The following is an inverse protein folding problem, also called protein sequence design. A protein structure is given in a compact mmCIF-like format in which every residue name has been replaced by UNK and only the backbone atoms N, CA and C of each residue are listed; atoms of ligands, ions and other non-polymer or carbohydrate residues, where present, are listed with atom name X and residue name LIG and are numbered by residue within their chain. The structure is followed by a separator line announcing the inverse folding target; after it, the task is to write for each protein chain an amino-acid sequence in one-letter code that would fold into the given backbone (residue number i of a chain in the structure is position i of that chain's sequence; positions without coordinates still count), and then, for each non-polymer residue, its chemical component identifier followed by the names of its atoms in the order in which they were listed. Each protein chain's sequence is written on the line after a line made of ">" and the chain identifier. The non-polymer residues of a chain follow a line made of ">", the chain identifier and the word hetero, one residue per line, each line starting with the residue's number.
data_IF_135125003826
#
_entry.id   IF_135125003826
#
_cell.length_a   1.000
_cell.length_b   1.000
_cell.length_c   1.000
_cell.angle_alpha   90.00
_cell.angle_beta   90.00
_cell.angle_gamma   90.00
#
_symmetry.space_group_name_H-M   'P 1'
#
loop_
_entity.id
_entity.type
_entity.pdbx_description
1 polymer ?
#
# COMPACT_ATOMS: atom_id res chain seq x y z
N UNK A 1 7.21 -37.67 -8.55
CA UNK A 1 5.55 -36.78 -9.34
C UNK A 1 5.90 -35.65 -7.81
N UNK A 2 7.35 -34.70 -7.51
CA UNK A 2 7.84 -33.91 -6.90
C UNK A 2 8.83 -33.08 -7.48
N UNK A 3 8.97 -31.96 -8.59
CA UNK A 3 9.33 -31.66 -8.89
C UNK A 3 8.58 -30.57 -10.13
N UNK A 4 7.19 -30.53 -10.58
CA UNK A 4 6.95 -29.73 -11.65
C UNK A 4 6.41 -29.28 -11.46
N UNK A 5 5.71 -28.42 -10.43
CA UNK A 5 4.97 -27.73 -9.81
C UNK A 5 5.10 -26.39 -9.51
N UNK A 6 5.98 -26.12 -9.22
CA UNK A 6 6.24 -24.74 -8.53
C UNK A 6 7.14 -23.56 -9.03
N UNK A 7 7.06 -23.83 -10.40
CA UNK A 7 7.81 -22.68 -11.23
C UNK A 7 6.48 -21.43 -11.21
N UNK A 8 5.81 -21.15 -10.41
CA UNK A 8 4.63 -20.58 -10.92
C UNK A 8 4.28 -19.13 -9.60
N UNK A 9 5.25 -18.96 -8.64
CA UNK A 9 5.10 -18.16 -7.44
C UNK A 9 6.36 -16.33 -8.20
N UNK A 10 7.42 -16.40 -8.77
CA UNK A 10 7.96 -15.72 -8.75
C UNK A 10 8.32 -14.97 -10.30
N UNK A 11 7.88 -14.06 -11.00
CA UNK A 11 8.39 -13.17 -12.16
C UNK A 11 7.48 -11.86 -12.35
N UNK A 12 8.22 -11.36 -11.40
CA UNK A 12 7.46 -9.99 -11.33
C UNK A 12 9.64 -9.17 -11.42
N UNK A 13 10.49 -9.49 -12.29
CA UNK A 13 11.00 -8.93 -12.89
C UNK A 13 10.28 -8.21 -14.48
N UNK A 14 9.51 -6.87 -13.99
CA UNK A 14 9.56 -6.78 -14.97
C UNK A 14 10.68 -5.00 -15.01
N UNK A 15 11.37 -4.51 -15.59
CA UNK A 15 11.94 -3.36 -15.92
C UNK A 15 11.32 -2.70 -16.40
N UNK A 16 9.89 -2.24 -16.47
CA UNK A 16 8.82 -1.96 -16.79
C UNK A 16 8.06 -0.64 -16.18
N UNK A 17 8.39 1.08 -15.78
CA UNK A 17 7.88 2.29 -15.19
C UNK A 17 6.83 1.85 -14.80
N UNK A 18 6.74 1.41 -13.64
CA UNK A 18 5.66 1.36 -12.67
C UNK A 18 4.54 2.34 -12.83
N UNK A 19 4.76 3.40 -12.14
CA UNK A 19 4.62 4.65 -12.22
C UNK A 19 4.35 5.49 -13.53
N UNK A 20 3.79 5.51 -14.06
CA UNK A 20 3.96 7.06 -15.63
C UNK A 20 3.03 8.17 -15.23
N UNK A 21 3.82 9.16 -16.35
CA UNK A 21 3.39 10.52 -16.76
C UNK A 21 1.98 10.33 -18.17
N UNK A 22 0.85 10.62 -18.00
CA UNK A 22 0.40 10.84 -19.12
C UNK A 22 0.87 11.67 -19.62
N UNK A 23 0.96 11.57 -21.06
CA UNK A 23 1.02 12.88 -22.34
C UNK A 23 -0.15 14.03 -22.13
N UNK A 24 0.07 15.10 -21.91
CA UNK A 24 -0.72 16.18 -22.00
C UNK A 24 -0.99 16.21 -23.89
N UNK A 25 -3.03 15.65 -24.06
CA UNK A 25 -3.64 15.82 -24.99
C UNK A 25 -3.06 15.43 -26.08
N UNK A 26 -3.68 13.97 -26.16
CA UNK A 26 -3.73 13.74 -27.30
C UNK A 26 -5.83 13.39 -26.90
N UNK A 27 -6.71 14.35 -27.75
CA UNK A 27 -7.85 14.04 -27.77
C UNK A 27 -8.16 12.96 -28.93
N UNK A 28 -8.10 11.26 -28.41
CA UNK A 28 -9.13 10.47 -28.98
C UNK A 28 -10.29 10.21 -28.94
N UNK A 29 -10.95 10.40 -29.84
CA UNK A 29 -11.86 10.61 -29.84
C UNK A 29 -12.42 9.02 -29.88
N UNK A 30 -12.14 7.70 -28.98
CA UNK A 30 -12.82 6.96 -28.74
C UNK A 30 -14.42 6.87 -29.02
N UNK A 31 -14.91 6.55 -30.21
CA UNK A 31 -16.16 5.97 -30.23
C UNK A 31 -16.47 4.24 -29.92
N UNK A 32 -16.40 4.00 -28.86
CA UNK A 32 -17.15 2.63 -28.19
C UNK A 32 -18.07 2.61 -27.83
N UNK A 33 -19.10 2.12 -28.40
CA UNK A 33 -20.20 1.48 -27.73
C UNK A 33 -20.51 1.25 -26.42
N UNK A 34 -21.26 2.49 -25.77
CA UNK A 34 -21.59 2.31 -24.16
C UNK A 34 -22.93 1.13 -24.49
N UNK A 35 -22.79 0.16 -24.05
CA UNK A 35 -23.51 -0.85 -23.69
C UNK A 35 -24.57 -0.08 -22.46
N UNK A 36 -25.86 0.32 -22.82
CA UNK A 36 -26.55 1.06 -22.25
C UNK A 36 -27.07 -0.40 -21.05
N UNK A 37 -26.97 0.03 -19.99
CA UNK A 37 -27.00 -1.19 -18.71
C UNK A 37 -28.99 -1.50 -18.36
N UNK A 38 -29.20 -2.43 -18.58
CA UNK A 38 -30.65 -2.44 -18.90
C UNK A 38 -31.30 -2.37 -17.23
N UNK A 39 -32.83 -1.78 -17.01
CA UNK A 39 -32.92 -1.35 -15.66
C UNK A 39 -32.77 -2.26 -14.74
N UNK A 40 -32.45 -2.42 -13.52
CA UNK A 40 -32.16 -2.71 -12.45
C UNK A 40 -31.77 -1.75 -11.48
N UNK A 41 -32.48 -0.76 -10.81
CA UNK A 41 -31.98 0.07 -9.95
C UNK A 41 -32.10 -0.11 -8.35
N UNK A 42 -29.90 -0.58 -8.58
CA UNK A 42 -29.54 -0.42 -7.11
C UNK A 42 -27.95 0.00 -7.82
N UNK A 43 -27.97 0.91 -8.25
CA UNK A 43 -26.50 2.03 -8.46
C UNK A 43 -26.53 2.91 -6.93
N UNK A 44 -25.10 2.27 -6.55
CA UNK A 44 -24.64 3.24 -5.34
C UNK A 44 -25.04 4.57 -4.89
N UNK A 45 -25.28 5.43 -4.38
CA UNK A 45 -25.37 6.89 -4.37
C UNK A 45 -23.88 7.16 -4.27
N UNK A 46 -23.84 7.76 -5.31
CA UNK A 46 -22.31 8.23 -5.44
C UNK A 46 -22.22 9.48 -4.06
N UNK A 47 -20.95 8.66 -3.93
CA UNK A 47 -20.25 9.74 -2.44
C UNK A 47 -19.54 10.81 -2.55
N UNK A 48 -20.18 12.24 -1.83
CA UNK A 48 -19.23 13.65 -2.19
C UNK A 48 -18.89 13.91 -1.30
N UNK A 49 -17.90 14.63 -1.54
CA UNK A 49 -16.86 15.21 -0.22
C UNK A 49 -17.94 15.79 0.85
N UNK A 50 -16.88 15.41 1.45
CA UNK A 50 -17.91 16.22 2.75
C UNK A 50 -16.59 16.90 3.40
N UNK A 51 -15.17 17.24 2.77
CA UNK A 51 -14.25 18.33 3.40
C UNK A 51 -14.74 19.23 2.61
N UNK A 52 -12.85 20.24 2.44
CA UNK A 52 -12.48 20.70 1.25
C UNK A 52 -11.42 20.16 0.71
N UNK A 53 -12.03 19.47 -0.69
CA UNK A 53 -11.20 19.18 -1.98
C UNK A 53 -9.31 19.44 -1.83
N UNK A 54 -8.75 19.07 -1.96
CA UNK A 54 -7.39 18.87 -1.66
C UNK A 54 -6.45 17.87 -2.75
N UNK A 55 -5.53 18.65 -3.02
CA UNK A 55 -4.29 17.58 -3.66
C UNK A 55 -4.12 16.06 -3.13
N UNK A 56 -4.14 14.90 -3.91
CA UNK A 56 -3.97 14.03 -3.26
C UNK A 56 -2.47 13.12 -3.73
N UNK A 57 -1.59 12.74 -2.91
CA UNK A 57 -0.58 12.01 -2.82
C UNK A 57 -0.68 11.04 -2.76
N UNK A 58 -0.90 9.75 -4.15
CA UNK A 58 -0.60 8.31 -3.67
C UNK A 58 0.63 7.54 -3.96
N UNK A 59 1.08 7.32 -2.24
CA UNK A 59 2.59 6.64 -2.11
C UNK A 59 2.45 5.02 -1.90
N UNK A 60 3.17 4.30 -3.00
CA UNK A 60 2.94 2.57 -3.12
C UNK A 60 3.92 2.44 -2.09
N UNK A 61 3.78 1.11 -2.00
CA UNK A 61 4.94 -0.01 -0.73
C UNK A 61 6.15 -0.61 -1.60
N UNK A 62 6.35 -1.90 -1.23
CA UNK A 62 7.16 -2.61 -2.05
C UNK A 62 6.77 -3.08 -3.25
N UNK A 63 7.47 -2.99 -4.57
CA UNK A 63 7.82 -3.22 -5.68
C UNK A 63 7.51 -2.70 -6.77
N UNK A 64 8.44 -1.33 -6.88
CA UNK A 64 8.91 -0.72 -7.47
C UNK A 64 10.59 -0.43 -7.41
N UNK A 65 11.35 -0.76 -8.22
CA UNK A 65 13.16 -0.69 -8.79
C UNK A 65 13.25 0.66 -9.36
N UNK A 66 12.15 1.23 -10.42
CA UNK A 66 12.08 2.62 -11.14
C UNK A 66 11.62 3.93 -10.33
N UNK A 67 12.52 4.43 -10.17
CA UNK A 67 12.29 5.91 -9.55
C UNK A 67 12.70 7.23 -10.28
N UNK A 68 11.32 7.68 -10.44
CA UNK A 68 11.41 8.89 -11.04
C UNK A 68 11.32 10.53 -10.28
N UNK A 69 11.98 11.39 -10.73
CA UNK A 69 12.42 12.78 -9.92
C UNK A 69 10.90 13.39 -9.64
N UNK A 70 10.10 13.14 -10.86
CA UNK A 70 8.80 13.88 -10.98
C UNK A 70 7.42 13.07 -10.68
N UNK A 71 6.35 13.68 -9.58
CA UNK A 71 5.30 13.41 -9.55
C UNK A 71 4.35 12.93 -11.01
N UNK A 72 3.78 11.45 -10.92
CA UNK A 72 3.38 10.68 -11.60
C UNK A 72 1.67 10.96 -11.65
N UNK A 73 1.12 10.83 -12.91
CA UNK A 73 -0.29 10.73 -12.69
C UNK A 73 -0.88 9.22 -13.14
N UNK A 74 0.01 8.43 -13.03
CA UNK A 74 -1.09 7.04 -12.73
C UNK A 74 -0.20 6.20 -12.25
N UNK A 75 0.17 5.34 -11.41
CA UNK A 75 0.87 3.95 -10.78
C UNK A 75 0.39 2.77 -10.86
N UNK A 76 1.20 1.79 -11.44
CA UNK A 76 0.28 -0.25 -11.62
C UNK A 76 0.06 -0.70 -10.11
N UNK A 77 1.21 -0.09 -9.31
CA UNK A 77 0.73 -0.55 -8.05
C UNK A 77 -0.52 0.42 -6.94
N UNK A 78 -1.30 0.70 -8.07
CA UNK A 78 -2.71 1.45 -7.43
C UNK A 78 -3.47 1.23 -8.06
N UNK A 79 -4.66 0.80 -7.79
CA UNK A 79 -6.13 1.21 -8.72
C UNK A 79 -5.82 2.27 -9.49
N UNK A 80 -6.97 2.23 -10.38
CA UNK A 80 -7.39 3.57 -11.10
C UNK A 80 -8.53 4.20 -10.98
N UNK A 81 -8.01 5.46 -9.86
CA UNK A 81 -8.84 6.02 -8.80
C UNK A 81 -9.25 7.71 -9.60
N UNK A 82 -9.53 7.77 -10.73
CA UNK A 82 -10.12 8.62 -11.68
C UNK A 82 -11.58 8.44 -11.81
N UNK A 83 -12.65 9.62 -10.82
CA UNK A 83 -13.64 9.17 -10.60
C UNK A 83 -14.21 8.88 -9.47
N UNK A 84 -13.12 8.16 -9.15
CA UNK A 84 -13.28 7.94 -7.07
C UNK A 84 -13.20 8.34 -6.16
N UNK A 85 -12.23 9.92 -6.40
CA UNK A 85 -11.93 10.73 -5.15
C UNK A 85 -12.04 11.77 -5.43
N UNK A 86 -13.86 11.64 -4.39
CA UNK A 86 -14.30 13.18 -4.99
C UNK A 86 -13.96 13.93 -3.49
N UNK A 87 -12.55 14.17 -3.16
CA UNK A 87 -12.01 14.87 -2.21
C UNK A 87 -10.86 15.33 -2.76
N UNK A 88 -10.28 14.70 -3.60
CA UNK A 88 -8.95 15.19 -4.01
C UNK A 88 -9.04 16.12 -5.41
N UNK A 89 -8.58 17.03 -5.76
CA UNK A 89 -8.88 18.38 -6.21
C UNK A 89 -7.58 18.10 -7.32
N UNK A 90 -6.78 16.91 -7.43
CA UNK A 90 -6.20 16.49 -8.38
C UNK A 90 -5.38 15.61 -7.69
N UNK A 91 -4.66 14.36 -8.43
CA UNK A 91 -4.41 12.83 -8.07
C UNK A 91 -2.77 13.33 -8.79
N UNK A 92 -1.89 12.36 -7.77
CA UNK A 92 -0.50 12.78 -8.26
C UNK A 92 0.21 11.14 -7.23
N UNK A 93 1.01 10.44 -7.92
CA UNK A 93 1.77 9.32 -7.47
C UNK A 93 3.44 9.54 -7.00
N UNK A 94 3.93 8.54 -6.37
CA UNK A 94 5.32 8.50 -6.17
C UNK A 94 5.45 7.82 -6.72
N UNK A 95 6.62 7.82 -7.97
CA UNK A 95 7.40 6.80 -8.01
C UNK A 95 9.06 6.52 -7.23
N UNK A 96 8.90 5.78 -6.78
CA UNK A 96 9.94 5.95 -5.41
C UNK A 96 11.02 4.22 -5.64
N UNK A 97 11.98 4.16 -5.46
CA UNK A 97 12.96 2.61 -5.47
C UNK A 97 12.82 2.33 -4.10
N UNK A 98 11.61 1.51 -3.86
CA UNK A 98 11.43 0.84 -3.00
C UNK A 98 11.51 -0.70 -3.14
N UNK A 99 12.04 -0.82 -3.86
CA UNK A 99 13.02 -2.76 -3.41
C UNK A 99 14.13 -2.35 -3.24
N UNK A 100 15.35 -1.35 -3.50
CA UNK A 100 16.42 -1.06 -3.05
C UNK A 100 16.88 -0.67 -2.09
N UNK A 101 15.72 -0.08 -1.58
CA UNK A 101 15.95 1.17 -0.78
C UNK A 101 14.80 0.40 0.62
N UNK A 102 15.36 0.39 1.67
CA UNK A 102 14.03 0.32 2.83
C UNK A 102 13.37 1.15 3.44
N UNK A 103 12.43 1.03 3.98
CA UNK A 103 11.37 2.39 4.61
C UNK A 103 12.10 3.27 5.54
N UNK A 104 13.12 2.57 6.25
CA UNK A 104 14.15 3.05 7.63
C UNK A 104 15.50 4.26 6.81
N UNK A 105 15.45 3.88 5.07
CA UNK A 105 16.55 4.72 4.53
C UNK A 105 16.22 6.91 4.35
N UNK A 106 17.44 7.28 4.97
CA UNK A 106 17.23 8.43 4.74
C UNK A 106 16.65 9.43 3.63
N UNK A 107 17.60 8.94 2.58
CA UNK A 107 17.05 9.67 1.33
C UNK A 107 15.79 9.32 0.65
N UNK A 108 15.42 7.85 0.93
CA UNK A 108 14.13 7.19 0.81
C UNK A 108 12.95 8.27 1.34
N UNK A 109 13.28 8.90 2.76
CA UNK A 109 12.34 9.63 3.20
C UNK A 109 12.54 11.48 3.14
N UNK A 110 13.65 11.83 2.85
CA UNK A 110 13.89 13.18 2.21
C UNK A 110 12.85 13.10 1.32
N UNK A 111 12.96 11.97 -0.02
CA UNK A 111 12.14 12.00 -1.30
C UNK A 111 10.61 12.32 -1.02
N UNK A 112 10.10 11.00 -0.10
CA UNK A 112 8.57 10.96 0.29
C UNK A 112 8.60 12.03 0.77
N UNK A 113 9.05 13.23 1.66
CA UNK A 113 8.51 14.58 2.11
C UNK A 113 8.94 14.90 1.12
N UNK A 114 9.94 15.33 0.09
CA UNK A 114 9.94 16.74 -0.79
C UNK A 114 8.61 16.24 -1.64
N UNK A 115 8.22 15.31 -1.70
CA UNK A 115 6.70 15.14 -2.98
C UNK A 115 5.69 15.40 -1.92
N UNK A 116 5.85 15.32 -0.69
CA UNK A 116 4.33 15.49 0.31
C UNK A 116 4.44 17.15 -0.02
N UNK A 117 5.70 17.92 0.31
CA UNK A 117 5.82 19.25 0.31
C UNK A 117 5.40 19.98 -0.72
N UNK A 118 5.38 19.16 -2.04
CA UNK A 118 5.21 20.08 -3.10
C UNK A 118 4.15 19.80 -3.68
N UNK A 119 3.01 18.99 -3.39
CA UNK A 119 1.47 18.70 -3.66
C UNK A 119 0.61 19.91 -3.09
N UNK A 120 0.84 20.70 -1.91
CA UNK A 120 0.39 22.45 -1.71
C UNK A 120 1.14 23.40 -1.77
N UNK A 121 0.89 24.79 -2.18
CA UNK A 121 1.00 25.82 -2.21
C UNK A 121 1.32 26.28 -0.91
N UNK A 122 0.20 25.42 0.31
CA UNK A 122 0.44 26.11 1.44
C UNK A 122 1.67 25.55 2.22
N UNK A 123 2.29 24.47 1.16
CA UNK A 123 2.75 24.16 2.21
C UNK A 123 4.13 24.82 2.65
N UNK A 124 4.71 24.59 4.19
CA UNK A 124 6.09 25.50 4.33
C UNK A 124 7.39 24.50 4.14
N UNK A 125 7.65 24.83 3.21
CA UNK A 125 8.99 24.05 2.34
C UNK A 125 10.04 24.12 3.57
N UNK A 126 10.07 25.96 4.04
CA UNK A 126 11.36 26.03 4.45
C UNK A 126 11.06 25.47 5.97
N UNK A 127 10.31 25.32 6.53
CA UNK A 127 9.85 24.48 8.20
C UNK A 127 9.65 23.06 8.01
N UNK A 128 9.70 22.35 6.71
CA UNK A 128 9.26 20.64 6.31
C UNK A 128 7.89 20.88 6.95
N UNK A 129 6.97 21.53 6.68
CA UNK A 129 5.58 21.25 7.50
C UNK A 129 4.44 21.19 5.90
N UNK A 130 4.27 19.93 5.37
CA UNK A 130 3.30 19.22 4.64
C UNK A 130 1.45 19.99 5.59
N UNK A 131 0.85 20.46 4.06
CA UNK A 131 -0.31 21.42 4.79
C UNK A 131 -1.20 20.88 3.56
N UNK A 132 -2.84 21.20 3.66
CA UNK A 132 -3.78 21.25 2.72
C UNK A 132 -3.40 20.02 1.59
N UNK A 133 -2.95 18.70 2.00
CA UNK A 133 -2.71 17.58 1.69
C UNK A 133 -3.51 16.64 1.93
N UNK A 134 -3.88 15.60 0.83
CA UNK A 134 -4.53 14.02 1.53
C UNK A 134 -3.55 13.09 1.05
N UNK A 135 -2.66 12.63 1.70
CA UNK A 135 -2.00 11.35 1.94
C UNK A 135 -2.56 10.37 1.74
N UNK A 136 -2.28 9.32 0.69
CA UNK A 136 -2.78 8.38 0.71
C UNK A 136 -1.40 6.86 0.90
N UNK A 137 -1.33 6.00 1.65
CA UNK A 137 -0.33 5.10 1.69
C UNK A 137 -0.63 3.67 1.52
N UNK A 138 -0.21 2.77 0.89
CA UNK A 138 -0.46 1.62 0.85
C UNK A 138 0.70 0.80 1.54
N UNK A 139 0.77 -0.24 1.83
CA UNK A 139 1.67 -1.03 2.47
C UNK A 139 2.97 -0.42 3.06
N UNK A 140 4.48 -0.95 2.33
CA UNK A 140 5.42 -0.11 3.08
C UNK A 140 5.49 1.47 3.24
N UNK A 141 4.65 2.23 1.89
CA UNK A 141 4.52 3.42 1.92
C UNK A 141 4.08 4.08 2.88
N UNK A 142 3.71 3.42 3.94
CA UNK A 142 3.00 4.29 5.30
C UNK A 142 3.89 4.13 6.06
N UNK A 143 4.43 3.04 6.29
CA UNK A 143 6.12 2.97 6.94
C UNK A 143 7.51 3.93 6.55
N UNK A 144 7.03 4.50 5.10
CA UNK A 144 8.07 5.44 4.71
C UNK A 144 7.53 7.02 5.16
N UNK A 145 6.14 6.82 5.12
CA UNK A 145 6.07 8.23 5.99
C UNK A 145 5.84 8.07 6.89
N UNK A 146 5.43 7.25 8.03
CA UNK A 146 5.73 7.73 9.52
C UNK A 146 7.08 7.27 9.87
N UNK A 147 8.00 6.84 9.49
CA UNK A 147 9.36 6.95 9.58
C UNK A 147 10.60 8.33 9.27
N UNK A 148 9.72 8.75 8.07
CA UNK A 148 10.47 10.36 7.52
C UNK A 148 9.75 11.29 8.82
N UNK A 149 8.87 11.40 9.50
CA UNK A 149 8.06 11.98 9.99
C UNK A 149 9.28 12.03 11.76
N UNK A 150 8.77 10.55 12.04
CA UNK A 150 9.29 10.20 12.99
C UNK A 150 10.98 11.02 13.02
N UNK A 151 11.61 10.66 12.21
CA UNK A 151 12.90 10.72 12.21
C UNK A 151 13.39 12.48 11.57
N UNK A 152 12.03 13.38 11.80
CA UNK A 152 12.07 15.03 12.18
C UNK A 152 12.48 15.27 10.52
N UNK A 153 12.63 14.84 9.10
CA UNK A 153 12.07 14.87 7.60
C UNK A 153 11.30 15.94 7.34
N UNK A 154 10.30 15.48 7.76
CA UNK A 154 8.80 16.71 7.58
C UNK A 154 7.92 16.53 8.90
N UNK A 155 6.87 16.99 8.97
CA UNK A 155 5.88 17.65 9.55
C UNK A 155 4.68 17.13 9.28
N UNK A 156 3.41 16.94 9.73
CA UNK A 156 2.12 16.72 8.96
C UNK A 156 1.07 18.16 9.90
N UNK A 157 0.93 18.96 9.16
CA UNK A 157 -0.01 19.87 10.10
C UNK A 157 -1.41 19.19 9.95
N UNK A 158 -2.20 19.98 11.11
CA UNK A 158 -3.70 19.51 10.83
C UNK A 158 -4.55 19.46 9.92
N UNK A 159 -4.41 20.61 8.94
CA UNK A 159 -5.18 20.57 7.28
C UNK A 159 -4.97 19.28 6.77
N UNK A 160 -3.60 18.72 7.16
CA UNK A 160 -3.81 17.00 5.95
C UNK A 160 -4.14 16.10 6.69
N UNK A 161 -4.75 15.37 6.13
CA UNK A 161 -5.67 13.83 6.00
C UNK A 161 -4.60 12.94 5.54
N UNK A 162 -4.31 11.93 6.63
CA UNK A 162 -3.48 10.33 5.96
C UNK A 162 -4.37 9.48 6.20
N UNK A 163 -4.80 9.14 5.19
CA UNK A 163 -5.55 8.02 4.93
C UNK A 163 -4.31 6.50 4.34
N UNK A 164 -4.85 5.02 5.25
CA UNK A 164 -3.63 4.10 5.16
C UNK A 164 -4.25 3.30 5.08
N UNK A 165 -3.64 2.09 3.59
CA UNK A 165 -4.10 0.83 3.61
C UNK A 165 -2.97 -0.34 3.98
N UNK A 166 -3.49 -1.41 4.62
CA UNK A 166 -2.38 -2.59 4.73
C UNK A 166 -1.09 -2.00 4.95
N UNK A 167 -0.75 -1.47 5.81
CA UNK A 167 0.16 -0.82 6.57
C UNK A 167 0.97 -1.80 7.21
N UNK A 168 2.49 -2.37 7.31
CA UNK A 168 3.02 -3.33 7.85
C UNK A 168 3.90 -2.42 9.44
N UNK A 169 2.31 -1.91 10.36
CA UNK A 169 3.52 -0.94 11.02
C UNK A 169 3.60 -1.64 12.40
N UNK A 170 3.95 -3.37 11.91
CA UNK A 170 5.16 -4.03 12.61
C UNK A 170 5.71 -5.24 12.06
N UNK A 171 5.76 -4.76 10.62
CA UNK A 171 6.51 -5.64 9.41
C UNK A 171 5.49 -6.64 9.19
N UNK A 172 6.13 -7.89 8.65
CA UNK A 172 5.14 -9.15 8.00
C UNK A 172 6.23 -10.27 8.25
N UNK A 173 5.49 -10.74 8.69
CA UNK A 173 6.30 -12.78 8.41
C UNK A 173 6.35 -12.92 6.94
N UNK A 174 5.61 -12.32 6.23
CA UNK A 174 6.02 -12.38 4.79
C UNK A 174 7.62 -12.02 4.40
N UNK A 175 8.35 -10.99 4.69
CA UNK A 175 9.40 -10.65 4.59
C UNK A 175 10.23 -11.76 5.67
N UNK A 176 9.67 -12.52 6.56
CA UNK A 176 10.24 -13.35 7.32
C UNK A 176 10.92 -14.75 6.61
N UNK A 177 9.51 -14.91 6.10
CA UNK A 177 9.19 -16.12 4.88
C UNK A 177 10.10 -16.11 3.85
N UNK A 178 9.85 -15.03 3.27
CA UNK A 178 10.76 -14.54 2.09
C UNK A 178 12.99 -14.66 2.46
N UNK A 179 12.88 -14.40 4.03
CA UNK A 179 14.62 -14.33 3.54
C UNK A 179 14.76 -15.62 4.63
N UNK A 180 13.96 -16.25 5.09
CA UNK A 180 14.55 -17.78 5.15
C UNK A 180 14.45 -18.65 4.49
N UNK A 181 13.62 -18.49 3.34
CA UNK A 181 14.01 -19.03 1.87
C UNK A 181 14.99 -19.40 1.52
N UNK A 182 15.98 -17.62 0.91
CA UNK A 182 16.95 -17.24 0.82
C UNK A 182 18.28 -17.77 1.69
N UNK A 183 18.16 -18.10 3.02
CA UNK A 183 19.05 -18.64 3.93
C UNK A 183 19.04 -19.86 4.50
N UNK A 184 17.66 -20.44 4.21
CA UNK A 184 17.72 -22.11 4.21
C UNK A 184 19.33 -22.62 3.34
N UNK A 185 19.84 -23.46 4.63
CA UNK A 185 21.11 -24.28 4.35
C UNK A 185 20.63 -25.88 3.16
N UNK A 186 19.26 -26.45 3.64
CA UNK A 186 18.54 -27.77 3.10
C UNK A 186 18.09 -27.01 1.58
N UNK A 187 17.66 -25.79 1.48
CA UNK A 187 17.35 -25.62 0.12
C UNK A 187 18.51 -25.22 -0.99
N UNK A 188 19.51 -24.82 -0.79
CA UNK A 188 20.74 -24.81 -1.52
C UNK A 188 20.54 -24.60 -3.23
N UNK A 189 20.09 -26.01 -3.39
CA UNK A 189 19.96 -26.33 -4.63
C UNK A 189 19.06 -25.04 -5.42
N UNK A 190 18.37 -24.92 -4.66
CA UNK A 190 16.36 -24.34 -4.63
C UNK A 190 17.31 -22.49 -4.50
N UNK A 191 17.76 -22.30 -3.59
CA UNK A 191 18.10 -21.03 -3.76
C UNK A 191 19.33 -20.65 -4.84
N UNK A 192 20.35 -21.47 -5.46
CA UNK A 192 21.16 -21.50 -6.65
C UNK A 192 20.11 -20.76 -7.66
N UNK A 193 19.01 -21.63 -7.58
CA UNK A 193 18.08 -21.11 -9.14
C UNK A 193 17.16 -20.02 -8.82
N UNK A 194 16.91 -19.54 -7.00
CA UNK A 194 16.73 -18.23 -6.80
C UNK A 194 17.30 -17.16 -7.28
N UNK A 195 18.98 -17.77 -6.90
CA UNK A 195 19.71 -16.76 -6.67
C UNK A 195 20.11 -16.34 -8.46
N UNK A 196 20.27 -17.37 -9.38
CA UNK A 196 19.96 -17.33 -10.95
C UNK A 196 19.29 -16.01 -11.57
N UNK A 197 17.71 -16.30 -10.83
CA UNK A 197 16.77 -15.21 -11.54
C UNK A 197 16.05 -14.26 -10.42
N UNK A 198 17.11 -13.95 -9.78
CA UNK A 198 17.16 -12.62 -9.05
C UNK A 198 16.35 -12.61 -8.14
N UNK A 199 15.55 -13.75 -7.11
CA UNK A 199 14.71 -13.61 -6.01
C UNK A 199 15.21 -14.03 -5.28
N UNK A 200 16.64 -14.15 -5.00
CA UNK A 200 18.06 -14.70 -3.37
C UNK A 200 18.99 -13.51 -4.14
N UNK A 201 19.58 -12.80 -3.02
CA UNK A 201 19.19 -12.64 -1.98
C UNK A 201 17.77 -11.70 -1.56
N UNK A 202 17.07 -11.87 -0.77
CA UNK A 202 16.32 -10.45 -0.40
C UNK A 202 16.43 -8.81 -0.81
N UNK A 203 15.55 -8.64 -1.07
CA UNK A 203 15.53 -6.56 -1.52
C UNK A 203 15.96 -6.03 -0.10
N UNK A 204 16.81 -5.32 -0.02
CA UNK A 204 16.55 -4.37 1.08
C UNK A 204 15.10 -3.95 1.82
N UNK A 205 13.90 -3.27 0.96
CA UNK A 205 12.79 -2.83 1.06
C UNK A 205 12.08 -4.64 2.02
N UNK A 206 12.10 -5.75 1.11
CA UNK A 206 11.73 -6.91 1.99
C UNK A 206 12.17 -6.77 3.51
N UNK A 207 13.65 -6.70 3.66
CA UNK A 207 14.23 -7.17 4.43
C UNK A 207 14.21 -6.08 5.48
N UNK A 208 13.86 -4.71 5.32
CA UNK A 208 13.40 -3.77 6.35
C UNK A 208 12.16 -3.79 6.86
N UNK A 209 11.14 -4.71 6.30
CA UNK A 209 9.80 -5.01 7.02
C UNK A 209 9.66 -6.16 7.55
N UNK A 210 10.88 -6.77 8.08
CA UNK A 210 11.10 -7.77 8.79
C UNK A 210 9.84 -7.79 10.52
N UNK A 211 9.15 -9.17 10.39
CA UNK A 211 8.08 -9.12 11.48
C UNK A 211 9.27 -8.48 12.84
N UNK A 212 8.56 -7.30 13.41
CA UNK A 212 9.21 -6.50 14.66
C UNK A 212 9.35 -7.73 15.60
N UNK A 213 10.46 -7.95 16.66
CA UNK A 213 10.27 -9.05 17.42
C UNK A 213 10.79 -10.16 16.82
N UNK A 214 10.70 -10.43 15.37
CA UNK A 214 11.22 -11.92 14.92
C UNK A 214 12.51 -12.22 14.72
N UNK A 215 12.76 -13.08 13.77
CA UNK A 215 14.10 -13.91 13.85
C UNK A 215 15.04 -13.05 12.72
N UNK A 216 14.85 -11.63 11.93
CA UNK A 216 15.05 -10.96 11.14
C UNK A 216 15.15 -9.24 11.12
N UNK A 217 14.68 -9.03 12.60
CA UNK A 217 14.36 -7.54 13.38
C UNK A 217 15.24 -7.54 13.89
N UNK A 218 16.07 -6.55 13.87
CA UNK A 218 17.70 -6.06 14.52
C UNK A 218 16.70 -4.81 16.22
N UNK A 219 17.14 -4.96 16.72
CA UNK A 219 16.61 -3.98 17.55
C UNK A 219 16.84 -2.53 16.93
N UNK A 220 17.59 -2.21 15.84
CA UNK A 220 17.49 -0.58 15.63
C UNK A 220 15.98 -0.87 14.78
N UNK A 221 15.44 -1.95 14.10
CA UNK A 221 14.45 -1.65 13.31
C UNK A 221 13.67 -1.90 14.12
N UNK A 222 13.55 -2.85 15.19
CA UNK A 222 12.01 -2.85 16.22
C UNK A 222 11.54 -1.29 17.13
N UNK A 223 13.33 -0.16 17.42
CA UNK A 223 12.58 1.22 17.72
C UNK A 223 12.10 1.82 16.53
N UNK A 224 12.67 1.61 15.43
CA UNK A 224 12.15 2.81 14.42
C UNK A 224 10.89 2.13 14.09
N UNK A 225 10.13 0.99 13.98
CA UNK A 225 8.78 0.18 14.07
C UNK A 225 7.81 1.22 15.23
N UNK A 226 7.82 1.33 16.46
CA UNK A 226 7.96 1.69 17.79
C UNK A 226 8.15 3.51 17.35
N UNK A 227 8.91 3.94 16.80
CA UNK A 227 8.31 5.12 16.85
C UNK A 227 7.39 5.86 15.13
N UNK A 228 7.93 4.79 14.42
CA UNK A 228 6.81 4.90 12.97
C UNK A 228 5.29 4.88 13.60
N UNK A 229 5.32 3.83 14.54
CA UNK A 229 3.69 3.67 15.25
C UNK A 229 2.95 5.18 16.08
N UNK A 230 3.94 5.55 16.72
CA UNK A 230 3.52 6.54 17.33
C UNK A 230 2.94 7.76 16.57
N UNK A 231 4.06 7.58 15.68
CA UNK A 231 3.42 8.85 15.03
C UNK A 231 2.25 8.52 13.77
N UNK A 232 1.95 7.07 13.33
CA UNK A 232 1.28 6.65 12.85
C UNK A 232 -0.38 6.99 13.51
N UNK A 233 -0.29 6.44 15.20
CA UNK A 233 -1.43 6.56 15.68
C UNK A 233 -1.96 8.13 16.14
N UNK A 234 -0.93 9.15 16.00
CA UNK A 234 -0.81 10.81 16.17
C UNK A 234 -1.35 11.55 15.23
N UNK A 235 -0.77 10.28 13.99
CA UNK A 235 -1.42 11.15 12.62
C UNK A 235 -2.75 10.85 11.48
N UNK A 236 -2.67 9.38 11.68
CA UNK A 236 -3.75 8.87 10.63
C UNK A 236 -5.44 9.09 10.74
N UNK A 237 -5.73 9.27 9.99
CA UNK A 237 -7.06 9.91 9.70
C UNK A 237 -8.47 8.73 9.55
N UNK A 238 -7.76 8.21 8.72
CA UNK A 238 -8.32 7.11 8.26
C UNK A 238 -7.54 5.45 8.22
N UNK A 239 -8.12 4.43 8.28
CA UNK A 239 -7.21 3.42 8.05
C UNK A 239 -8.10 2.03 7.63
N UNK A 240 -7.42 1.07 6.42
CA UNK A 240 -8.45 0.49 6.24
C UNK A 240 -7.62 -0.93 6.60
N UNK A 241 -7.52 -1.70 7.02
CA UNK A 241 -6.94 -3.36 7.41
C UNK A 241 -7.56 -4.75 7.07
N UNK A 242 -7.16 -5.45 6.78
CA UNK A 242 -7.96 -6.53 6.07
C UNK A 242 -7.89 -7.52 7.58
N UNK A 243 -9.26 -8.38 7.76
CA UNK A 243 -9.34 -9.52 8.49
C UNK A 243 -8.87 -10.59 7.92
N UNK A 244 -9.17 -10.93 6.46
CA UNK A 244 -9.41 -11.91 5.99
C UNK A 244 -8.34 -11.38 4.38
N UNK A 245 -7.78 -12.32 3.47
CA UNK A 245 -6.93 -12.94 2.85
C UNK A 245 -7.43 -13.12 1.28
N UNK A 246 -8.96 -13.43 1.55
CA UNK A 246 -9.45 -14.57 0.16
C UNK A 246 -9.78 -13.20 -0.73
N UNK A 247 -10.46 -11.99 -0.24
CA UNK A 247 -10.75 -10.28 -1.51
C UNK A 247 -11.70 -10.68 -2.15
N UNK A 248 -11.31 -9.90 -3.20
CA UNK A 248 -11.88 -9.79 -4.66
C UNK A 248 -12.02 -10.72 -5.80
N UNK A 249 -13.03 -11.17 -5.80
CA UNK A 249 -12.34 -12.88 -7.32
C UNK A 249 -11.90 -11.89 -8.54
N UNK A 250 -10.37 -12.16 -8.98
CA UNK A 250 -9.59 -11.04 -9.48
C UNK A 250 -8.31 -12.90 -10.05
N UNK A 251 -7.71 -12.08 -10.85
CA UNK A 251 -6.35 -12.94 -11.32
C UNK A 251 -5.38 -12.83 -10.00
N UNK A 252 -5.48 -11.90 -9.44
CA UNK A 252 -4.13 -12.01 -7.83
C UNK A 252 -5.13 -12.86 -6.62
N UNK A 253 -6.05 -13.32 -6.49
CA UNK A 253 -6.85 -14.16 -5.98
C UNK A 253 -5.91 -14.97 -5.60
N UNK A 254 -5.86 -16.15 -6.52
CA UNK A 254 -5.18 -17.34 -6.14
C UNK A 254 -4.05 -17.29 -5.45
N UNK A 255 -3.21 -16.00 -5.86
CA UNK A 255 -1.76 -15.85 -4.78
C UNK A 255 -1.42 -15.31 -3.58
N UNK A 256 -2.52 -14.83 -3.33
CA UNK A 256 -3.16 -14.25 -1.85
C UNK A 256 -3.38 -15.37 -1.27
N UNK A 257 -3.80 -15.78 -1.62
CA UNK A 257 -4.78 -17.47 -0.64
C UNK A 257 -3.53 -18.42 -0.67
N UNK A 258 -3.18 -18.42 -1.69
CA UNK A 258 -1.85 -19.26 -1.60
C UNK A 258 -0.85 -18.46 -0.49
N UNK A 259 -0.34 -17.69 -0.52
CA UNK A 259 0.08 -16.87 0.33
C UNK A 259 -0.15 -17.10 1.81
N UNK A 260 -1.29 -16.79 2.43
CA UNK A 260 -2.07 -17.23 3.41
C UNK A 260 -2.33 -18.47 3.77
N UNK A 261 -2.19 -19.38 2.72
CA UNK A 261 -2.06 -20.32 3.72
C UNK A 261 -0.68 -21.12 3.80
N UNK A 262 0.72 -20.67 3.24
CA UNK A 262 1.76 -21.21 3.51
C UNK A 262 2.74 -20.33 4.58
N UNK A 263 2.70 -19.16 4.63
CA UNK A 263 2.82 -17.99 5.16
C UNK A 263 2.25 -18.58 6.84
N UNK A 264 3.08 -18.84 7.58
CA UNK A 264 2.21 -18.57 9.49
C UNK A 264 2.73 -17.27 9.74
N UNK A 265 1.35 -16.63 9.48
CA UNK A 265 1.09 -15.32 10.21
C UNK A 265 0.87 -15.37 11.78
N UNK A 266 0.63 -16.51 12.17
CA UNK A 266 0.49 -16.30 13.60
C UNK A 266 -1.11 -16.07 14.03
N UNK A 267 -2.19 -16.38 13.29
CA UNK A 267 -3.25 -15.52 12.77
C UNK A 267 -3.79 -15.94 11.40
N UNK A 268 -5.46 -15.91 10.94
CA UNK A 268 -6.09 -16.05 10.26
C UNK A 268 -6.57 -14.68 9.61
N UNK A 269 -6.75 -13.30 10.73
CA UNK A 269 -6.67 -11.98 10.15
C UNK A 269 -5.53 -11.81 9.88
N UNK A 270 -5.57 -11.90 8.59
CA UNK A 270 -4.35 -11.02 7.71
C UNK A 270 -5.11 -10.74 5.95
N UNK A 271 -4.12 -10.15 5.29
CA UNK A 271 -4.79 -9.43 4.10
C UNK A 271 -3.76 -10.73 2.66
N UNK A 272 -3.22 -11.51 3.34
CA UNK A 272 -2.28 -12.66 2.70
C UNK A 272 -0.71 -11.99 2.90
N UNK A 273 -0.33 -10.54 3.54
CA UNK A 273 0.76 -10.30 3.72
C UNK A 273 1.03 -9.68 4.98
N UNK A 274 -0.03 -8.77 5.67
CA UNK A 274 0.53 -7.88 6.70
C UNK A 274 -0.86 -8.30 7.64
N UNK A 275 -0.76 -8.62 9.01
CA UNK A 275 -1.83 -9.12 9.41
C UNK A 275 -2.91 -7.97 10.19
N UNK A 276 -3.75 -8.09 10.68
CA UNK A 276 -4.89 -7.19 10.70
C UNK A 276 -4.00 -6.44 12.06
N UNK A 277 -3.10 -6.91 12.98
CA UNK A 277 -2.50 -6.68 14.37
C UNK A 277 -1.93 -5.69 13.92
N UNK A 278 -0.55 -6.07 13.15
CA UNK A 278 0.34 -4.96 12.30
C UNK A 278 0.00 -4.02 11.32
N UNK A 279 -1.21 -4.16 10.50
CA UNK A 279 -1.97 -2.91 10.00
C UNK A 279 -2.24 -1.79 11.12
N UNK A 280 -2.91 -2.28 12.05
CA UNK A 280 -3.74 -1.25 12.84
C UNK A 280 -2.68 -0.35 13.46
N UNK A 281 -1.52 -0.61 13.70
CA UNK A 281 -0.13 -0.06 14.40
C UNK A 281 -0.70 0.39 16.01
N UNK A 282 -1.16 -0.07 16.59
CA UNK A 282 -1.67 -0.25 17.83
C UNK A 282 -2.80 0.47 18.02
N UNK A 283 -3.53 0.66 17.01
CA UNK A 283 -4.93 1.42 17.21
C UNK A 283 -5.85 0.31 17.41
N UNK A 284 -6.91 0.16 18.46
CA UNK A 284 -7.73 -0.25 19.01
C UNK A 284 -8.56 -1.25 18.26
N UNK A 285 -8.67 -2.14 18.10
CA UNK A 285 -9.68 -3.16 16.74
C UNK A 285 -11.04 -2.69 17.20
N UNK A 286 -11.40 -2.17 18.04
CA UNK A 286 -13.00 -1.32 18.72
C UNK A 286 -13.39 -0.33 17.67
N UNK A 287 -12.44 0.62 17.69
CA UNK A 287 -12.37 1.47 16.33
C UNK A 287 -13.10 1.24 14.97
N UNK A 288 -12.50 -0.32 14.42
CA UNK A 288 -12.43 -0.70 13.66
C UNK A 288 -14.19 -1.45 13.19
N UNK A 289 -14.78 -1.37 11.95
CA UNK A 289 -15.81 -2.20 11.31
C UNK A 289 -15.99 -2.30 9.72
N UNK A 290 -16.66 -3.38 9.84
CA UNK A 290 -16.38 -4.07 8.37
C UNK A 290 -17.80 -3.22 7.38
N UNK A 291 -17.59 -2.00 7.55
CA UNK A 291 -18.70 -0.98 6.82
C UNK A 291 -17.84 -0.29 6.26
N UNK A 292 -17.98 0.11 4.68
CA UNK A 292 -17.12 0.92 3.78
C UNK A 292 -17.61 2.20 4.24
N UNK A 293 -18.62 2.70 5.28
CA UNK A 293 -18.87 4.01 6.03
C UNK A 293 -17.86 4.14 6.77
N UNK A 294 -17.09 3.70 7.88
CA UNK A 294 -16.17 3.61 8.78
C UNK A 294 -14.48 4.47 8.61
N UNK A 295 -14.19 4.83 8.89
CA UNK A 295 -12.83 5.45 8.77
C UNK A 295 -11.78 4.47 9.40
N UNK A 296 -12.06 3.63 10.56
CA UNK A 296 -11.43 2.22 10.04
C UNK A 296 -12.37 1.33 9.55
N UNK A 297 -11.93 1.03 8.76
CA UNK A 297 -12.26 0.21 7.70
C UNK A 297 -11.53 -1.09 8.29
N UNK A 298 -12.63 -2.37 8.59
CA UNK A 298 -12.17 -3.77 9.15
C UNK A 298 -12.56 -4.56 7.76
N UNK A 299 -11.42 -4.84 6.60
CA UNK A 299 -12.34 -5.10 5.36
C UNK A 299 -11.73 -6.67 5.08
N UNK A 300 -11.79 -7.66 4.51
CA UNK A 300 -11.82 -8.79 3.70
C UNK A 300 -11.17 -8.86 2.53
N UNK A 301 -10.82 -7.82 2.53
CA UNK A 301 -9.48 -7.59 1.19
C UNK A 301 -8.05 -8.13 0.97
N UNK A 302 -8.00 -8.68 0.00
CA UNK A 302 -6.01 -9.23 -0.01
C UNK A 302 -5.17 -8.09 -0.30
N UNK A 303 -4.23 -7.78 0.16
CA UNK A 303 -3.27 -7.00 0.08
C UNK A 303 -3.49 -6.39 -1.66
N UNK A 304 -3.41 -6.71 -2.82
CA UNK A 304 -3.67 -6.17 -3.35
C UNK A 304 -5.32 -5.14 -3.69
N UNK A 305 -6.05 -5.72 -3.13
CA UNK A 305 -7.87 -5.08 -3.24
C UNK A 305 -7.32 -3.97 -2.13
N UNK A 306 -6.69 -3.39 -1.18
CA UNK A 306 -6.86 -2.72 -0.67
C UNK A 306 -6.08 -1.67 -1.36
N UNK A 307 -5.13 -2.00 -2.37
CA UNK A 307 -4.50 -0.75 -3.34
C UNK A 307 -5.48 -0.38 -4.54
N UNK A 308 -7.09 -0.74 -3.96
CA UNK A 308 -7.48 -0.51 -4.80
C UNK A 308 -7.80 -1.29 -6.50
N UNK A 309 -7.09 -2.47 -6.70
CA UNK A 309 -6.54 -2.82 -7.80
C UNK A 309 -7.55 -3.63 -9.04
N UNK A 310 -8.41 -4.03 -8.46
CA UNK A 310 -9.74 -5.08 -8.15
C UNK A 310 -11.07 -4.22 -7.99
N UNK A 311 -11.20 -2.92 -7.81
CA UNK A 311 -12.52 -2.39 -7.44
C UNK A 311 -13.15 -2.41 -6.34
N UNK A 312 -14.70 -2.87 -6.20
CA UNK A 312 -15.57 -3.29 -5.61
C UNK A 312 -15.98 -4.34 -5.56
N UNK A 313 -16.13 -5.35 -4.36
CA UNK A 313 -16.89 -6.75 -4.34
C UNK A 313 -18.33 -6.28 -4.41
N UNK A 314 -19.24 -6.99 -4.77
CA UNK A 314 -20.29 -6.65 -5.12
C UNK A 314 -20.94 -7.16 -4.05
N UNK A 315 -20.88 -8.12 -2.99
CA UNK A 315 -21.89 -8.99 -2.20
C UNK A 315 -21.62 -8.79 -0.62
N UNK A 316 -20.32 -8.30 -0.69
CA UNK A 316 -19.81 -7.90 0.97
C UNK A 316 -19.16 -6.45 0.89
N UNK A 317 -20.02 -5.92 2.07
CA UNK A 317 -19.55 -4.48 2.39
C UNK A 317 -17.86 -4.40 2.66
N UNK A 318 -17.51 -5.37 3.44
CA UNK A 318 -16.16 -5.57 3.70
C UNK A 318 -15.05 -5.64 2.43
N UNK A 319 -15.56 -5.94 1.29
CA UNK A 319 -15.47 -5.88 -0.08
C UNK A 319 -14.98 -4.76 -1.04
N UNK A 320 -15.44 -3.49 -0.10
CA UNK A 320 -15.68 -2.23 -1.11
C UNK A 320 -14.44 -1.26 -0.92
N UNK A 321 -13.40 -1.82 -1.04
CA UNK A 321 -12.32 -0.48 -0.91
C UNK A 321 -12.30 0.84 -1.84
N UNK A 322 -13.01 1.08 -3.25
CA UNK A 322 -13.33 2.03 -3.54
C UNK A 322 -14.07 2.99 -2.97
N UNK A 323 -15.36 2.31 -2.62
CA UNK A 323 -16.39 2.90 -2.01
C UNK A 323 -16.15 3.51 -0.30
N UNK A 324 -15.55 2.96 -0.24
CA UNK A 324 -14.60 3.24 0.95
C UNK A 324 -13.80 4.71 1.02
N UNK A 325 -13.40 4.62 0.04
CA UNK A 325 -11.95 5.54 -0.15
C UNK A 325 -13.24 6.57 -0.58
N UNK A 326 -14.35 7.03 -1.14
CA UNK A 326 -15.01 7.51 -2.02
C UNK A 326 -15.77 8.46 -0.97
N UNK A 327 -16.33 7.34 0.12
CA UNK A 327 -17.05 7.67 1.05
C UNK A 327 -16.51 8.49 1.76
N UNK A 328 -15.51 8.66 2.01
CA UNK A 328 -14.50 8.43 3.70
C UNK A 328 -14.24 10.04 4.04
N UNK A 329 -14.30 11.04 3.18
CA UNK A 329 -13.79 12.29 3.42
C UNK A 329 -15.18 13.34 2.91
#
# INVERSE_FOLDING_TARGET
>A
MRARTLLAIFAFLSTATVCAIRPLDRQHSHHERKLVPALWGFGPTSCKCKSTPRPCLFIHGEGSEVEEEELQHGCKLFGDMDGHAPCCSSIKYTSLDTVNSGWTNETLQEKVCSHALSMSESSSVAKGTIKDTILVTHSMGALIVAGAVANGKCTIDSSTTWVSMSAPMNGTMASNYAQDRCSDDDMQAFNRVLTLIGSCPTGKATKSIAYMGGKYSSLELNKAFVAAQEVYRDHVSAVMCSIDNIGITSPSLLQYVFAGRTIDHGTDEHDGVVTYESCRGGLPASKFSNRPESKFYASKCNHDDTAFLNGDGFFDDALKPVQWFECLL
#
